data_IF_687943843032
#
_entry.id   IF_687943843032
#
_cell.length_a   1.000
_cell.length_b   1.000
_cell.length_c   1.000
_cell.angle_alpha   90.00
_cell.angle_beta   90.00
_cell.angle_gamma   90.00
#
_symmetry.space_group_name_H-M   'P 1'
#
loop_
_entity.id
_entity.type
_entity.pdbx_description
1 polymer ?
#
# COMPACT_ATOMS: atom_id res chain seq x y z
N UNK A 1 11.49 -4.13 20.52
CA UNK A 1 11.16 -3.29 19.62
C UNK A 1 9.25 -3.08 19.69
N UNK A 2 8.78 -2.19 19.83
CA UNK A 2 7.53 -1.53 19.97
C UNK A 2 7.00 -2.10 18.49
N UNK A 3 5.70 -2.56 18.63
CA UNK A 3 4.69 -3.27 17.48
C UNK A 3 4.83 -1.78 16.54
N UNK A 4 4.37 -1.79 15.03
CA UNK A 4 4.49 -0.62 14.63
C UNK A 4 2.24 -0.43 14.62
N UNK A 5 1.89 0.97 14.66
CA UNK A 5 1.01 1.40 14.78
C UNK A 5 0.38 1.67 13.36
N UNK A 6 0.91 0.82 12.49
CA UNK A 6 0.16 0.84 10.72
C UNK A 6 -0.78 -0.24 11.05
N UNK A 7 -1.55 -0.08 10.33
CA UNK A 7 -2.24 -1.21 10.05
C UNK A 7 -2.95 -1.69 8.35
N UNK A 8 -2.96 -2.60 7.93
CA UNK A 8 -3.10 -3.09 6.75
C UNK A 8 -4.86 -3.27 6.64
N UNK A 9 -5.08 -3.35 5.27
CA UNK A 9 -6.47 -3.19 5.08
C UNK A 9 -6.58 -4.33 4.52
N UNK A 10 -5.65 -5.33 4.25
CA UNK A 10 -6.20 -6.58 3.43
C UNK A 10 -5.30 -7.65 3.83
N UNK A 11 -5.53 -8.71 3.89
CA UNK A 11 -4.91 -9.65 4.26
C UNK A 11 -3.87 -10.10 2.81
N UNK A 12 -2.10 -10.02 2.81
CA UNK A 12 -1.52 -10.15 2.19
C UNK A 12 -0.28 -11.28 1.88
N UNK A 13 -1.33 -12.15 2.52
CA UNK A 13 -0.92 -13.90 1.87
C UNK A 13 -2.04 -14.53 1.44
N UNK A 14 -3.35 -13.75 0.79
CA UNK A 14 -4.66 -14.34 1.04
C UNK A 14 -4.48 -14.41 -0.68
N UNK A 15 -4.76 -15.56 -1.57
CA UNK A 15 -4.17 -15.93 -2.63
C UNK A 15 -6.00 -14.92 -3.40
N UNK A 16 -5.18 -14.44 -4.40
CA UNK A 16 -6.00 -13.42 -5.62
C UNK A 16 -5.14 -12.11 -5.88
N UNK A 17 -6.27 -11.42 -6.53
CA UNK A 17 -5.70 -9.92 -6.50
C UNK A 17 -6.45 -8.92 -5.34
N UNK A 18 -5.76 -8.60 -4.69
CA UNK A 18 -6.55 -7.27 -3.37
C UNK A 18 -6.09 -6.01 -3.11
N UNK A 19 -6.79 -5.54 -3.44
CA UNK A 19 -6.51 -3.60 -3.08
C UNK A 19 -7.22 -3.09 -2.15
N UNK A 20 -6.19 -2.18 -1.56
CA UNK A 20 -6.57 -1.71 -0.52
C UNK A 20 -5.50 -0.13 0.55
N UNK A 21 -5.54 -0.53 1.37
CA UNK A 21 -4.42 1.15 2.73
C UNK A 21 -3.57 0.44 3.26
N UNK A 22 -2.87 0.74 3.91
CA UNK A 22 -1.81 0.74 4.91
C UNK A 22 -2.29 2.07 5.70
N UNK A 23 -3.30 1.84 6.11
CA UNK A 23 -3.53 3.12 7.67
C UNK A 23 -2.75 3.04 8.60
N UNK A 24 -2.08 4.88 8.47
CA UNK A 24 -1.53 5.19 9.55
C UNK A 24 -2.38 6.64 10.26
N UNK A 25 -2.12 6.39 11.78
CA UNK A 25 -2.51 7.25 12.47
C UNK A 25 -2.40 8.75 12.45
N UNK A 26 -2.54 9.49 12.15
CA UNK A 26 -2.40 10.84 12.07
C UNK A 26 -3.02 11.73 12.52
N UNK A 27 -2.77 12.26 13.60
CA UNK A 27 -4.03 13.25 14.44
C UNK A 27 -3.40 14.75 13.73
N UNK A 28 -4.33 15.62 14.02
CA UNK A 28 -3.94 16.87 13.06
C UNK A 28 -5.17 18.06 13.98
N UNK A 29 -4.70 19.05 13.61
CA UNK A 29 -5.31 20.38 14.65
C UNK A 29 -6.80 20.37 14.24
N UNK A 30 -6.83 19.96 12.93
CA UNK A 30 -8.30 20.26 12.37
C UNK A 30 -8.98 18.78 12.31
N UNK A 31 -8.54 17.39 12.99
CA UNK A 31 -8.95 16.03 12.96
C UNK A 31 -8.39 15.80 14.05
N UNK A 32 -9.11 15.20 15.07
CA UNK A 32 -8.96 14.61 16.00
C UNK A 32 -8.81 12.80 16.18
N UNK A 33 -8.97 12.59 15.07
CA UNK A 33 -9.37 11.03 14.20
C UNK A 33 -9.02 10.74 13.51
N UNK A 34 -7.98 11.51 12.84
CA UNK A 34 -7.67 11.59 11.39
C UNK A 34 -6.57 10.50 10.91
N UNK A 35 -6.43 9.92 9.97
CA UNK A 35 -5.80 8.85 9.31
C UNK A 35 -5.01 9.34 8.40
N UNK A 36 -3.97 8.89 7.13
CA UNK A 36 -3.43 8.77 6.18
C UNK A 36 -3.57 7.36 5.95
N UNK A 37 -3.27 7.19 4.38
CA UNK A 37 -4.18 6.12 3.76
C UNK A 37 -2.87 6.06 2.84
N UNK A 38 -2.09 5.09 2.69
CA UNK A 38 -1.20 4.53 1.80
C UNK A 38 -1.93 3.43 0.94
N UNK A 39 -2.12 3.59 -0.82
CA UNK A 39 -2.77 2.76 -0.99
C UNK A 39 -1.68 1.82 -1.63
N UNK A 40 -1.98 0.52 -1.98
CA UNK A 40 -1.18 -0.65 -2.22
C UNK A 40 -2.67 -2.00 -2.89
N UNK A 41 -1.63 -2.72 -3.77
CA UNK A 41 -2.17 -3.93 -4.14
C UNK A 41 -1.07 -4.88 -4.02
N UNK A 42 -1.94 -6.19 -4.02
CA UNK A 42 -1.05 -7.53 -3.30
C UNK A 42 -1.83 -8.90 -4.13
N UNK A 43 -1.05 -9.42 -5.08
CA UNK A 43 -1.59 -10.67 -6.17
C UNK A 43 -1.00 -11.92 -5.77
N UNK A 44 -1.47 -12.59 -5.36
CA UNK A 44 -0.91 -13.54 -4.73
C UNK A 44 -1.85 -14.98 -5.75
N UNK A 45 -0.60 -15.66 -6.46
CA UNK A 45 -0.19 -16.49 -6.69
C UNK A 45 0.18 -17.78 -6.89
N UNK A 46 -0.05 -18.77 -5.87
CA UNK A 46 1.00 -19.84 -6.38
C UNK A 46 2.18 -19.84 -5.22
N UNK A 47 3.13 -20.40 -5.57
CA UNK A 47 4.77 -20.75 -4.73
C UNK A 47 5.33 -19.91 -5.63
N UNK A 48 6.63 -18.81 -5.21
CA UNK A 48 7.09 -18.16 -5.74
C UNK A 48 7.84 -17.07 -5.12
N UNK A 49 9.02 -16.35 -5.62
CA UNK A 49 9.15 -14.99 -4.88
C UNK A 49 8.31 -13.77 -4.41
N UNK A 50 8.48 -13.06 -3.76
CA UNK A 50 7.75 -12.09 -3.58
C UNK A 50 8.30 -10.62 -4.22
N UNK A 51 7.78 -9.88 -5.04
CA UNK A 51 8.57 -8.72 -5.49
C UNK A 51 7.62 -7.92 -4.75
N UNK A 52 8.60 -6.28 -4.08
CA UNK A 52 7.55 -5.32 -3.94
C UNK A 52 8.02 -4.54 -4.56
N UNK A 53 6.90 -3.71 -5.04
CA UNK A 53 6.86 -2.01 -6.10
C UNK A 53 7.11 -1.42 -5.21
N UNK A 54 7.63 -0.05 -5.06
CA UNK A 54 7.33 1.34 -4.80
C UNK A 54 7.46 2.56 -5.50
N UNK A 55 6.79 3.07 -5.51
CA UNK A 55 7.04 4.83 -6.38
C UNK A 55 6.16 5.83 -5.32
N UNK A 56 6.40 6.84 -5.43
CA UNK A 56 6.24 7.95 -5.05
C UNK A 56 7.10 8.59 -3.75
N UNK A 57 8.21 8.00 -3.58
CA UNK A 57 9.04 8.11 -2.60
C UNK A 57 9.39 10.19 -2.56
N UNK A 58 8.81 10.83 -3.45
CA UNK A 58 8.88 12.11 -3.66
C UNK A 58 7.53 11.92 -4.40
N UNK A 59 6.79 12.86 -3.75
CA UNK A 59 5.54 13.45 -3.99
C UNK A 59 5.37 14.23 -5.61
N UNK A 60 6.24 14.73 -6.17
CA UNK A 60 6.73 15.04 -8.32
C UNK A 60 7.33 14.18 -9.01
N UNK A 61 7.47 13.06 -8.07
CA UNK A 61 8.54 12.17 -8.98
C UNK A 61 7.17 10.78 -9.49
N UNK A 62 6.38 11.40 -11.04
CA UNK A 62 5.43 10.65 -11.57
C UNK A 62 5.81 9.44 -12.25
N UNK A 63 6.89 8.89 -13.09
CA UNK A 63 7.14 7.91 -13.64
C UNK A 63 6.74 6.68 -12.99
N UNK A 64 7.31 6.43 -12.03
CA UNK A 64 7.09 5.22 -11.08
C UNK A 64 5.77 4.73 -10.91
N UNK A 65 4.96 6.37 -9.82
CA UNK A 65 3.65 6.30 -9.98
C UNK A 65 2.86 5.43 -10.97
N UNK A 66 3.04 6.14 -12.09
CA UNK A 66 2.21 5.41 -13.54
C UNK A 66 2.49 4.10 -13.78
N UNK A 67 3.64 3.69 -13.78
CA UNK A 67 4.41 2.40 -13.72
C UNK A 67 3.50 1.27 -12.85
N UNK A 68 3.58 1.72 -11.64
CA UNK A 68 2.92 1.02 -10.60
C UNK A 68 1.01 0.66 -10.67
N UNK A 69 0.88 1.94 -11.38
CA UNK A 69 -0.91 1.60 -11.34
C UNK A 69 -1.08 0.71 -12.55
N UNK A 70 -0.51 1.29 -13.86
CA UNK A 70 -0.13 0.25 -14.82
C UNK A 70 -0.10 -1.09 -14.50
N UNK A 71 0.48 -1.48 -14.12
CA UNK A 71 0.95 -2.90 -13.23
C UNK A 71 -0.12 -3.39 -12.78
N UNK A 72 -0.71 -2.42 -11.59
CA UNK A 72 -1.56 -3.35 -11.03
C UNK A 72 -2.83 -3.32 -11.40
N UNK A 73 -2.80 -2.70 -12.34
CA UNK A 73 -4.45 -2.27 -13.79
C UNK A 73 -4.22 -4.13 -14.68
N UNK A 74 -3.02 -3.83 -14.96
CA UNK A 74 -2.39 -5.48 -15.52
C UNK A 74 -2.52 -6.67 -15.25
N UNK A 75 -2.43 -6.62 -14.01
CA UNK A 75 -2.01 -7.55 -13.37
C UNK A 75 -3.53 -8.42 -12.49
#
# INVERSE_FOLDING_TARGET
>A
MMPSTVSCSIDLQAEGKRIGHLRINKITNTAGWASTFIHLGCVVNGKGPTVLVLAGNHGDEYAGQLAALRLLQEL
#
